data_IF_258863698569
#
_entry.id   IF_258863698569
#
_cell.length_a   1.000
_cell.length_b   1.000
_cell.length_c   1.000
_cell.angle_alpha   90.00
_cell.angle_beta   90.00
_cell.angle_gamma   90.00
#
_symmetry.space_group_name_H-M   'P 1'
#
loop_
_entity.id
_entity.type
_entity.pdbx_description
1 polymer ?
#
# COMPACT_ATOMS: atom_id res chain seq x y z
N UNK A 1 16.93 6.48 10.03
CA UNK A 1 17.41 5.90 8.30
C UNK A 1 16.47 7.22 7.34
N UNK A 2 17.08 7.41 6.30
CA UNK A 2 16.24 7.91 5.65
C UNK A 2 14.14 7.48 5.27
N UNK A 3 14.51 6.54 4.78
CA UNK A 3 13.05 5.50 4.53
C UNK A 3 12.32 5.51 5.88
N UNK A 4 12.63 5.62 7.01
CA UNK A 4 11.40 5.86 8.18
C UNK A 4 11.09 7.00 8.12
N UNK A 5 11.89 8.01 7.82
CA UNK A 5 11.68 9.59 8.04
C UNK A 5 10.50 9.51 6.72
N UNK A 6 10.98 9.29 5.79
CA UNK A 6 9.87 9.52 4.78
C UNK A 6 8.62 8.58 4.58
N UNK A 7 8.56 7.17 5.06
CA UNK A 7 7.45 6.52 5.76
C UNK A 7 6.73 6.57 6.58
N UNK A 8 7.38 7.66 7.45
CA UNK A 8 6.55 8.15 8.97
C UNK A 8 5.92 9.23 8.51
N UNK A 9 6.45 10.42 7.51
CA UNK A 9 5.76 11.57 6.86
C UNK A 9 4.78 11.29 6.22
N UNK A 10 5.14 9.84 5.58
CA UNK A 10 4.05 9.96 4.27
C UNK A 10 2.26 9.27 5.23
N UNK A 11 2.81 8.67 6.14
CA UNK A 11 1.51 8.19 7.48
C UNK A 11 0.52 9.25 8.29
N UNK A 12 1.60 10.36 7.90
CA UNK A 12 1.00 11.51 8.42
C UNK A 12 0.12 12.47 7.27
N UNK A 13 0.40 12.45 6.44
CA UNK A 13 -0.21 13.20 5.25
C UNK A 13 -1.56 11.89 4.94
N UNK A 14 -1.25 10.48 4.76
CA UNK A 14 -2.28 9.76 5.04
C UNK A 14 -3.35 9.90 6.05
N UNK A 15 -3.08 10.04 7.07
CA UNK A 15 -3.66 9.83 7.69
C UNK A 15 -4.72 11.41 8.02
N UNK A 16 -4.16 12.72 7.59
CA UNK A 16 -4.68 13.94 7.23
C UNK A 16 -5.45 13.69 6.52
N UNK A 17 -5.82 12.96 5.30
CA UNK A 17 -6.34 12.65 3.97
C UNK A 17 -7.26 12.35 4.45
N UNK A 18 -7.40 10.73 4.97
CA UNK A 18 -8.46 10.34 5.45
C UNK A 18 -9.10 11.11 6.96
N UNK A 19 -8.41 11.49 7.81
CA UNK A 19 -9.71 12.59 8.44
C UNK A 19 -10.17 13.50 8.22
N UNK A 20 -10.04 14.25 6.83
CA UNK A 20 -10.41 15.04 5.72
C UNK A 20 -11.55 14.82 4.83
N UNK A 21 -11.47 13.36 5.03
CA UNK A 21 -12.26 12.34 3.47
C UNK A 21 -11.90 13.03 2.45
N UNK A 22 -10.41 13.18 2.32
CA UNK A 22 -9.31 13.98 1.09
C UNK A 22 -9.02 12.29 0.12
N UNK A 23 -10.42 11.76 -0.04
CA UNK A 23 -9.33 9.99 -0.94
C UNK A 23 -9.06 10.43 -2.43
N UNK A 24 -8.84 11.57 -3.04
CA UNK A 24 -8.52 12.30 -4.05
C UNK A 24 -6.79 11.99 -4.03
N UNK A 25 -6.51 12.71 -2.89
CA UNK A 25 -5.03 13.07 -2.37
C UNK A 25 -4.44 11.72 -2.43
N UNK A 26 -4.96 10.21 -2.18
CA UNK A 26 -4.17 9.08 -2.34
C UNK A 26 -4.37 8.43 -3.56
N UNK A 27 -4.82 9.45 -5.02
CA UNK A 27 -4.93 9.08 -6.13
C UNK A 27 -3.94 10.06 -6.82
N UNK A 28 -3.39 10.85 -6.60
CA UNK A 28 -2.43 11.84 -7.36
C UNK A 28 -1.14 11.90 -6.89
N UNK A 29 -0.89 11.49 -6.08
CA UNK A 29 0.74 11.58 -5.53
C UNK A 29 1.70 10.54 -5.62
N UNK A 30 3.28 10.81 -6.25
CA UNK A 30 4.12 9.24 -6.49
C UNK A 30 4.63 9.21 -4.61
N UNK A 31 4.23 8.63 -3.88
CA UNK A 31 4.47 8.15 -2.73
C UNK A 31 5.31 6.68 -2.80
N UNK A 32 4.70 6.03 -3.97
CA UNK A 32 4.41 4.04 -3.49
C UNK A 32 6.01 3.70 -3.35
N UNK A 33 6.97 3.91 -3.62
CA UNK A 33 8.28 3.55 -3.22
C UNK A 33 8.79 3.78 -1.50
N UNK A 34 8.35 5.02 -0.77
CA UNK A 34 8.84 5.16 0.23
C UNK A 34 7.59 4.09 1.04
N UNK A 35 6.22 4.50 0.63
CA UNK A 35 5.05 3.67 1.56
C UNK A 35 5.06 2.60 1.08
N UNK A 36 5.38 1.72 0.04
CA UNK A 36 5.38 0.57 0.08
C UNK A 36 6.72 -0.02 -0.92
N UNK A 37 7.48 -0.09 0.57
CA UNK A 37 9.14 -0.63 -0.49
C UNK A 37 9.22 -2.21 -0.57
N UNK A 38 10.07 -2.21 -1.63
CA UNK A 38 10.21 -3.87 -1.96
C UNK A 38 11.58 -3.69 -2.64
N UNK A 39 11.79 -4.98 -2.88
CA UNK A 39 12.91 -5.76 -3.20
C UNK A 39 13.71 -5.72 -4.76
N UNK A 40 12.81 -5.13 -5.36
CA UNK A 40 12.91 -4.69 -7.00
C UNK A 40 13.00 -3.11 -7.27
N UNK A 41 14.11 -2.92 -8.32
CA UNK A 41 14.59 -2.17 -8.76
C UNK A 41 13.53 -1.56 -9.37
N UNK A 42 13.67 0.04 -9.64
CA UNK A 42 12.58 1.00 -10.22
C UNK A 42 13.13 1.47 -11.68
N UNK A 43 12.58 2.31 -12.64
CA UNK A 43 12.70 2.97 -13.13
C UNK A 43 13.76 4.48 -12.97
N UNK A 44 13.66 4.52 -11.79
CA UNK A 44 14.60 5.56 -10.98
C UNK A 44 15.71 5.02 -10.56
N UNK A 45 15.91 3.74 -10.76
CA UNK A 45 17.08 3.12 -10.43
C UNK A 45 17.19 2.28 -8.89
N UNK A 46 18.14 1.75 -8.22
CA UNK A 46 18.39 1.08 -7.11
C UNK A 46 17.87 1.87 -5.76
N UNK A 47 17.72 3.36 -6.16
CA UNK A 47 17.71 4.36 -4.79
C UNK A 47 16.79 3.96 -4.10
N UNK A 48 15.37 3.32 -3.86
CA UNK A 48 14.87 2.84 -2.63
C UNK A 48 14.54 0.77 -2.52
N UNK A 49 15.57 0.97 -3.38
CA UNK A 49 15.29 -0.87 -3.81
C UNK A 49 16.18 -1.66 -2.17
N UNK A 50 15.10 -2.05 -1.59
CA UNK A 50 15.59 -2.99 -0.08
C UNK A 50 16.32 -4.19 -0.39
N UNK A 51 17.70 -4.26 0.12
CA UNK A 51 18.37 -4.96 0.13
C UNK A 51 17.63 -6.53 1.46
N UNK A 52 18.42 -7.45 1.29
CA UNK A 52 17.79 -8.77 2.51
C UNK A 52 17.67 -8.13 4.01
N UNK A 53 19.37 -7.12 4.15
CA UNK A 53 20.33 -6.50 5.22
C UNK A 53 18.76 -5.50 5.85
N UNK A 54 18.75 -4.37 4.53
CA UNK A 54 17.56 -3.74 5.54
C UNK A 54 16.18 -4.57 5.36
N UNK A 55 15.63 -4.88 4.77
CA UNK A 55 14.23 -5.81 5.13
C UNK A 55 14.59 -6.03 6.63
N UNK A 56 15.90 -7.17 7.38
CA UNK A 56 15.52 -7.81 8.44
C UNK A 56 15.74 -6.86 9.53
N UNK A 57 16.34 -6.16 8.91
CA UNK A 57 16.52 -4.38 10.24
C UNK A 57 15.37 -3.47 10.19
N UNK A 58 14.33 -3.55 9.17
CA UNK A 58 12.99 -2.97 8.94
C UNK A 58 12.35 -3.99 10.22
N UNK A 59 12.06 -5.26 9.74
CA UNK A 59 10.98 -6.14 10.30
C UNK A 59 11.70 -6.24 11.81
N UNK A 60 12.77 -5.78 12.21
CA UNK A 60 12.72 -5.59 13.87
C UNK A 60 12.55 -4.48 14.48
N UNK A 61 12.09 -3.49 13.44
CA UNK A 61 11.78 -2.25 14.07
C UNK A 61 10.17 -2.08 14.29
N UNK A 62 9.82 -2.21 15.17
CA UNK A 62 8.30 -2.14 15.58
C UNK A 62 7.55 -0.65 15.42
N UNK A 63 7.65 -0.02 15.20
CA UNK A 63 7.45 1.73 14.73
C UNK A 63 7.36 1.57 13.30
N UNK A 64 8.27 0.94 12.70
CA UNK A 64 7.82 0.88 11.46
C UNK A 64 6.94 -0.09 10.82
N UNK A 65 7.24 -1.64 11.54
CA UNK A 65 6.16 -2.33 10.96
C UNK A 65 4.29 -2.09 11.18
N UNK A 66 4.28 -0.88 12.32
CA UNK A 66 3.10 -0.52 13.15
C UNK A 66 2.74 0.70 11.93
N UNK A 67 3.68 1.22 11.75
CA UNK A 67 3.28 2.34 10.80
C UNK A 67 2.92 1.71 8.73
N UNK A 68 3.46 0.67 8.44
CA UNK A 68 3.64 -0.11 7.60
C UNK A 68 2.01 -0.80 7.41
N UNK A 69 1.93 -1.28 8.18
CA UNK A 69 0.25 -1.86 8.81
C UNK A 69 -0.51 -0.78 8.09
N UNK A 70 -0.50 0.24 8.96
CA UNK A 70 -1.63 1.47 8.99
C UNK A 70 -1.49 2.01 7.73
N UNK A 71 -0.04 2.16 6.49
CA UNK A 71 -0.38 2.62 5.77
C UNK A 71 -1.24 1.86 4.77
N UNK A 72 -0.78 0.81 4.49
CA UNK A 72 -1.53 -0.45 3.68
C UNK A 72 -2.72 -0.52 4.01
N UNK A 73 -3.39 -0.62 5.29
CA UNK A 73 -4.83 0.00 5.96
C UNK A 73 -5.56 0.97 4.52
N UNK A 74 -4.41 2.29 4.96
CA UNK A 74 -4.55 3.31 4.89
C UNK A 74 -5.44 3.36 2.77
N UNK A 75 -4.50 2.85 2.35
CA UNK A 75 -4.39 3.09 0.95
C UNK A 75 -5.60 2.11 0.20
N UNK A 76 -5.61 0.73 1.05
CA UNK A 76 -6.74 -0.31 0.87
C UNK A 76 -7.95 0.54 0.90
N UNK A 77 -7.95 1.39 2.05
CA UNK A 77 -9.29 2.09 2.14
C UNK A 77 -9.28 3.59 1.36
N UNK A 78 -8.78 4.09 0.92
CA UNK A 78 -8.40 4.83 -0.67
C UNK A 78 -9.09 4.31 -1.45
N UNK A 79 -8.78 2.78 -1.92
CA UNK A 79 -10.26 2.26 -2.86
C UNK A 79 -11.48 1.62 -2.37
N UNK A 80 -11.78 2.00 -1.34
CA UNK A 80 -13.07 1.51 -0.96
C UNK A 80 -12.38 -0.17 -0.24
N UNK A 81 -11.82 -0.37 -0.03
CA UNK A 81 -11.54 -1.71 0.31
C UNK A 81 -11.31 -2.28 1.69
N UNK A 82 -12.07 -2.84 2.64
CA UNK A 82 -11.79 -3.03 4.12
C UNK A 82 -10.50 -4.08 4.18
N UNK A 83 -9.36 -4.23 4.23
CA UNK A 83 -7.95 -4.82 4.27
C UNK A 83 -8.65 -6.05 5.37
N UNK A 84 -9.00 -5.47 6.47
CA UNK A 84 -9.36 -6.68 7.77
C UNK A 84 -10.25 -7.54 7.18
N UNK A 85 -11.91 -6.95 7.07
CA UNK A 85 -13.27 -7.39 6.64
C UNK A 85 -12.64 -8.38 5.06
N UNK A 86 -12.03 -7.80 4.27
CA UNK A 86 -11.36 -8.83 2.70
C UNK A 86 -12.87 -8.38 2.25
N UNK A 87 -13.50 -7.26 2.19
CA UNK A 87 -14.66 -6.37 1.36
C UNK A 87 -14.65 -5.67 1.09
N UNK A 88 -15.69 -4.98 0.14
CA UNK A 88 -15.67 -3.50 -0.03
C UNK A 88 -16.63 -3.01 0.92
N UNK A 89 -16.02 -1.84 1.36
CA UNK A 89 -17.29 -1.00 1.94
C UNK A 89 -18.30 -0.52 1.28
N UNK A 90 -19.40 -0.64 2.09
CA UNK A 90 -20.62 -0.67 1.49
C UNK A 90 -21.48 0.96 1.40
N UNK A 91 -21.02 1.96 1.88
CA UNK A 91 -21.08 3.60 1.63
C UNK A 91 -19.49 4.02 1.83
N UNK A 92 -19.01 4.23 0.37
CA UNK A 92 -17.87 4.99 0.20
C UNK A 92 -17.85 6.73 -0.05
N UNK A 93 -16.98 7.11 0.78
CA UNK A 93 -16.68 8.28 0.24
C UNK A 93 -16.16 8.87 -1.29
N UNK A 94 -16.49 10.32 -1.96
CA UNK A 94 -16.44 10.83 -3.17
C UNK A 94 -14.51 10.03 -3.06
N UNK A 95 -14.24 9.78 -4.41
CA UNK A 95 -13.11 9.34 -4.61
C UNK A 95 -12.42 7.74 -4.16
N UNK A 96 -13.40 7.26 -2.99
CA UNK A 96 -12.89 6.18 -2.13
C UNK A 96 -12.92 4.96 -3.39
N UNK A 97 -12.83 5.00 -4.26
CA UNK A 97 -13.28 3.92 -5.58
C UNK A 97 -11.32 3.66 -5.71
N UNK A 98 -11.84 2.56 -6.48
CA UNK A 98 -11.03 1.69 -7.54
C UNK A 98 -10.32 2.56 -8.47
N UNK A 99 -9.26 3.30 -9.08
CA UNK A 99 -8.90 4.31 -9.87
C UNK A 99 -7.54 4.04 -11.08
N UNK A 100 -8.16 2.54 -10.69
CA UNK A 100 -7.08 1.89 -12.15
C UNK A 100 -5.84 1.57 -11.74
N UNK A 101 -5.23 1.66 -10.90
CA UNK A 101 -3.60 2.06 -10.51
C UNK A 101 -2.76 0.64 -9.98
N UNK A 102 -3.09 -0.36 -11.07
CA UNK A 102 -2.58 -1.80 -11.21
C UNK A 102 -1.00 -2.14 -10.39
N UNK A 103 -0.11 -1.07 -10.88
CA UNK A 103 1.15 -0.79 -10.51
C UNK A 103 1.09 -0.95 -8.63
N UNK A 104 0.23 0.03 -8.64
CA UNK A 104 0.42 0.07 -7.08
C UNK A 104 -0.10 -0.78 -5.98
N UNK A 105 -1.30 -1.48 -6.69
CA UNK A 105 -1.70 -2.36 -5.81
C UNK A 105 -0.40 -3.82 -6.21
N UNK A 106 0.39 -4.15 -7.08
CA UNK A 106 1.10 -4.67 -7.18
C UNK A 106 2.17 -4.52 -5.84
N UNK A 107 2.61 -3.05 -5.99
CA UNK A 107 3.47 -2.84 -5.05
C UNK A 107 3.00 -3.29 -3.64
N UNK A 108 2.05 -2.61 -3.19
CA UNK A 108 1.34 -3.24 -1.95
C UNK A 108 1.49 -4.61 -1.73
N UNK A 109 0.93 -5.20 -2.64
CA UNK A 109 0.71 -6.97 -2.52
C UNK A 109 2.51 -7.39 -2.51
N UNK A 110 3.35 -7.23 -3.18
CA UNK A 110 4.71 -7.20 -3.31
C UNK A 110 5.39 -7.40 -1.98
N UNK A 111 5.35 -5.86 -1.39
CA UNK A 111 5.04 -5.38 -0.17
C UNK A 111 5.16 -6.07 1.42
N UNK A 112 3.61 -6.61 1.22
CA UNK A 112 3.40 -7.65 2.37
C UNK A 112 3.77 -8.85 2.17
N UNK A 113 4.52 -9.15 1.03
CA UNK A 113 5.18 -10.64 1.14
C UNK A 113 6.50 -10.33 1.27
N UNK A 114 6.84 -8.88 1.23
CA UNK A 114 8.35 -8.67 1.66
C UNK A 114 8.90 -8.30 3.28
N UNK A 115 7.59 -8.03 3.46
CA UNK A 115 7.45 -7.90 5.14
C UNK A 115 6.91 -8.88 6.07
N UNK A 116 6.38 -10.44 5.76
CA UNK A 116 5.79 -11.47 5.96
C UNK A 116 4.44 -11.41 6.47
N UNK A 117 3.52 -10.13 5.87
CA UNK A 117 2.34 -9.63 6.48
C UNK A 117 1.21 -10.26 5.95
N UNK A 118 1.48 -11.76 6.02
CA UNK A 118 0.18 -12.98 5.17
C UNK A 118 -1.23 -12.40 5.21
N UNK A 119 -1.61 -12.11 5.75
CA UNK A 119 -3.08 -11.68 6.35
C UNK A 119 -3.77 -10.99 5.28
N UNK A 120 -2.18 -9.47 5.14
CA UNK A 120 -2.26 -8.13 4.03
C UNK A 120 -2.43 -8.49 2.98
N UNK A 121 -1.46 -9.75 2.34
CA UNK A 121 -0.95 -10.25 1.31
C UNK A 121 -2.84 -10.45 0.70
N UNK A 122 -3.03 -11.45 1.39
CA UNK A 122 -4.04 -12.37 1.09
C UNK A 122 -5.00 -11.08 0.90
N UNK A 123 -5.65 -10.64 1.41
CA UNK A 123 -6.63 -9.65 1.55
C UNK A 123 -6.33 -8.71 0.42
N UNK A 124 -5.29 -8.37 0.11
CA UNK A 124 -4.65 -7.23 -1.02
C UNK A 124 -5.08 -8.36 -2.51
N UNK A 125 -4.63 -9.76 -2.45
CA UNK A 125 -4.91 -10.97 -3.39
C UNK A 125 -6.51 -10.76 -3.99
N UNK A 126 -6.93 -11.09 -2.77
CA UNK A 126 -8.54 -11.10 -3.20
C UNK A 126 -9.31 -9.67 -3.50
N UNK A 127 -8.71 -8.73 -3.09
CA UNK A 127 -9.36 -7.31 -3.71
C UNK A 127 -8.23 -7.24 -5.57
N UNK A 128 -7.25 -7.54 -5.74
CA UNK A 128 -7.29 -7.87 -7.04
C UNK A 128 -7.76 -8.91 -8.09
N UNK A 129 -7.94 -9.68 -7.38
CA UNK A 129 -9.03 -11.25 -7.86
C UNK A 129 -10.26 -10.56 -8.33
N UNK A 130 -10.87 -10.07 -7.06
CA UNK A 130 -12.18 -9.23 -7.24
C UNK A 130 -11.96 -8.11 -8.64
N UNK A 131 -11.48 -7.46 -8.69
CA UNK A 131 -11.56 -6.43 -9.76
C UNK A 131 -11.27 -7.10 -11.12
N UNK A 132 -9.98 -8.00 -11.00
CA UNK A 132 -9.82 -8.95 -12.51
C UNK A 132 -11.62 -9.29 -13.03
N UNK A 133 -12.26 -9.72 -12.15
CA UNK A 133 -13.79 -10.19 -12.19
C UNK A 133 -14.71 -9.66 -12.86
N UNK A 134 -14.53 -8.38 -12.12
CA UNK A 134 -15.55 -6.88 -12.26
C UNK A 134 -14.80 -6.36 -13.86
N UNK A 135 -14.03 -7.08 -14.58
CA UNK A 135 -13.22 -6.90 -16.01
C UNK A 135 -12.50 -6.11 -16.16
N UNK A 136 -11.92 -5.22 -15.22
CA UNK A 136 -10.45 -4.52 -15.01
C UNK A 136 -9.16 -5.35 -15.41
N UNK A 137 -8.73 -5.34 -16.22
CA UNK A 137 -7.62 -5.82 -17.53
C UNK A 137 -5.71 -5.27 -16.26
N UNK A 138 -5.48 -6.78 -15.93
CA UNK A 138 -4.23 -6.06 -15.30
C UNK A 138 -3.90 -7.53 -14.84
N UNK A 139 -2.05 -7.40 -14.89
CA UNK A 139 -1.76 -8.58 -14.37
C UNK A 139 -1.22 -8.53 -12.75
N UNK A 140 -1.35 -8.66 -11.81
CA UNK A 140 -0.47 -8.94 -10.68
C UNK A 140 0.45 -10.41 -9.81
N UNK A 141 0.72 -10.50 -9.92
CA UNK A 141 1.42 -11.87 -9.19
C UNK A 141 2.12 -11.53 -7.67
#
# INVERSE_FOLDING_TARGET
AKLIELHTSQLNKFEQYAQKSQWDEFHSNHYDWWAYPIDESSGHGDMYKLQRKDIEELKQNQLFMKNLNRILELGSMAWGWDLKNRKRFNNCHKYQKWQDWPIRLYKMTKCAVVFGLSEIYHSLKGFGQLLISEGHQFTFY
#
